data_IF_828247325532
#
_entry.id   IF_828247325532
#
_cell.length_a   1.000
_cell.length_b   1.000
_cell.length_c   1.000
_cell.angle_alpha   90.00
_cell.angle_beta   90.00
_cell.angle_gamma   90.00
#
_symmetry.space_group_name_H-M   'P 1'
#
loop_
_entity.id
_entity.type
_entity.pdbx_description
1 polymer ?
#
# COMPACT_ATOMS: atom_id res chain seq x y z
N UNK A 1 22.77 -6.28 10.22
CA UNK A 1 23.83 -6.49 9.32
C UNK A 1 22.93 -6.88 7.67
N UNK A 2 23.28 -6.89 6.70
CA UNK A 2 22.72 -6.91 5.60
C UNK A 2 22.98 -8.57 5.30
N UNK A 3 21.88 -9.69 4.77
CA UNK A 3 21.98 -10.28 4.40
C UNK A 3 22.40 -10.00 2.77
N UNK A 4 22.40 -11.78 2.28
CA UNK A 4 23.31 -11.94 0.81
C UNK A 4 22.38 -11.47 -0.09
N UNK A 5 21.30 -12.18 0.55
CA UNK A 5 19.97 -11.61 -0.50
C UNK A 5 19.94 -9.73 -0.28
N UNK A 6 19.82 -9.04 0.68
CA UNK A 6 20.06 -7.52 0.74
C UNK A 6 21.11 -6.98 0.02
N UNK A 7 22.34 -7.85 -0.44
CA UNK A 7 23.42 -7.41 -1.15
C UNK A 7 23.05 -7.51 -2.78
N UNK A 8 22.22 -8.33 -3.02
CA UNK A 8 22.25 -8.86 -4.25
C UNK A 8 20.85 -7.21 -4.18
N UNK A 9 20.01 -7.21 -3.99
CA UNK A 9 19.06 -5.99 -4.07
C UNK A 9 19.99 -4.98 -4.16
N UNK A 10 20.76 -4.76 -3.41
CA UNK A 10 21.57 -3.74 -3.60
C UNK A 10 22.14 -3.16 -4.80
N UNK A 11 22.76 -4.56 -5.44
CA UNK A 11 23.73 -4.01 -6.73
C UNK A 11 22.54 -4.49 -7.63
N UNK A 12 21.09 -4.76 -7.43
CA UNK A 12 20.34 -4.69 -9.27
C UNK A 12 20.42 -3.65 -9.69
N UNK A 13 20.80 -3.42 -10.81
CA UNK A 13 20.82 -2.60 -11.34
C UNK A 13 19.58 -2.29 -12.20
N UNK A 14 19.22 -0.42 -12.25
CA UNK A 14 17.80 -0.03 -12.67
C UNK A 14 18.21 0.95 -13.89
N UNK A 15 17.05 0.18 -14.91
CA UNK A 15 17.08 0.80 -16.08
C UNK A 15 16.15 1.88 -16.14
N UNK A 16 16.41 2.86 -17.12
CA UNK A 16 15.15 4.09 -17.54
C UNK A 16 14.14 3.59 -17.69
N UNK A 17 13.83 2.42 -18.42
CA UNK A 17 12.78 2.13 -18.83
C UNK A 17 12.38 1.31 -17.75
N UNK A 18 12.52 0.33 -16.97
CA UNK A 18 11.92 0.02 -15.85
C UNK A 18 11.70 0.50 -14.94
N UNK A 19 12.46 2.14 -14.54
CA UNK A 19 11.87 2.82 -13.59
C UNK A 19 10.42 3.73 -14.32
N UNK A 20 10.59 3.90 -15.10
CA UNK A 20 9.40 4.68 -16.09
C UNK A 20 8.39 3.83 -16.25
N UNK A 21 8.39 2.55 -16.04
CA UNK A 21 7.69 1.35 -15.69
C UNK A 21 6.65 1.32 -14.43
N UNK A 22 7.60 0.86 -13.63
CA UNK A 22 7.41 1.18 -12.24
C UNK A 22 6.49 2.20 -12.01
N UNK A 23 6.77 3.66 -12.28
CA UNK A 23 6.19 4.99 -12.10
C UNK A 23 4.74 4.60 -12.80
N UNK A 24 4.55 4.76 -13.75
CA UNK A 24 3.25 4.17 -14.52
C UNK A 24 1.99 3.49 -14.10
N UNK A 25 2.93 2.49 -13.70
CA UNK A 25 2.35 1.42 -12.78
C UNK A 25 1.88 1.95 -11.57
N UNK A 26 2.73 3.33 -11.15
CA UNK A 26 2.33 3.24 -9.39
C UNK A 26 1.12 4.53 -9.62
N UNK A 27 1.08 5.28 -10.48
CA UNK A 27 0.28 6.09 -11.38
C UNK A 27 -1.36 5.33 -11.46
N UNK A 28 -0.98 4.72 -12.24
CA UNK A 28 -2.64 3.98 -12.21
C UNK A 28 -2.89 2.93 -11.35
N UNK A 29 -2.32 2.68 -10.61
CA UNK A 29 -2.45 2.15 -8.70
C UNK A 29 -3.09 3.31 -8.43
N UNK A 30 -2.03 4.57 -7.97
CA UNK A 30 -2.87 5.60 -7.16
C UNK A 30 -4.39 6.03 -7.85
N UNK A 31 -4.20 6.44 -9.22
CA UNK A 31 -5.45 6.90 -9.48
C UNK A 31 -7.03 5.97 -9.50
N UNK A 32 -6.63 4.52 -9.44
CA UNK A 32 -7.60 3.95 -9.06
C UNK A 32 -8.04 3.83 -7.89
N UNK A 33 -7.48 4.02 -6.82
CA UNK A 33 -7.26 3.94 -5.22
C UNK A 33 -7.75 5.23 -4.91
N UNK A 34 -7.87 6.60 -5.78
CA UNK A 34 -8.37 7.33 -5.77
C UNK A 34 -10.00 7.51 -6.40
N UNK A 35 -10.44 6.47 -7.07
CA UNK A 35 -11.24 6.19 -8.03
C UNK A 35 -12.13 5.40 -7.00
N UNK A 36 -11.79 4.73 -6.33
CA UNK A 36 -12.41 3.95 -5.28
C UNK A 36 -12.60 2.51 -6.10
N UNK A 37 -12.06 2.59 -7.42
CA UNK A 37 -11.65 1.38 -8.49
C UNK A 37 -10.93 0.32 -7.82
N UNK A 38 -12.03 -0.72 -7.15
CA UNK A 38 -10.91 -2.04 -6.52
C UNK A 38 -10.55 -2.55 -8.07
N UNK A 39 -11.23 -2.98 -9.01
CA UNK A 39 -10.77 -4.01 -10.48
C UNK A 39 -9.63 -3.21 -10.67
N UNK A 40 -9.60 -1.78 -11.21
CA UNK A 40 -8.51 -0.65 -11.54
C UNK A 40 -7.32 -1.65 -10.77
N UNK A 41 -6.81 -1.76 -9.37
CA UNK A 41 -6.33 -1.84 -8.45
C UNK A 41 -5.71 -2.88 -8.49
N UNK A 42 -6.87 -4.15 -8.45
CA UNK A 42 -6.53 -5.80 -8.93
C UNK A 42 -5.37 -5.62 -10.42
N UNK A 43 -5.30 -4.98 -11.24
CA UNK A 43 -4.88 -5.01 -12.61
C UNK A 43 -3.51 -4.50 -12.09
N UNK A 44 -3.10 -3.57 -10.92
CA UNK A 44 -1.58 -3.21 -10.75
C UNK A 44 -1.20 -4.71 -9.93
N UNK A 45 -1.67 -5.59 -10.07
CA UNK A 45 -0.68 -6.29 -8.55
C UNK A 45 -1.33 -8.01 -9.20
N UNK A 46 0.21 -8.64 -8.73
CA UNK A 46 0.77 -9.89 -9.29
C UNK A 46 -0.98 -10.78 -8.56
N UNK A 47 -1.19 -12.04 -9.15
CA UNK A 47 -1.82 -12.64 -8.46
C UNK A 47 -1.51 -13.18 -7.23
N UNK A 48 -0.83 -13.49 -7.32
CA UNK A 48 -0.22 -14.16 -5.19
C UNK A 48 0.25 -12.65 -4.88
N UNK A 49 -0.36 -11.71 -4.82
CA UNK A 49 -0.13 -10.19 -4.23
C UNK A 49 -0.65 -10.49 -2.60
N UNK A 50 0.43 -9.67 -1.92
CA UNK A 50 0.33 -9.52 -0.14
C UNK A 50 0.28 -8.04 0.08
N UNK A 51 -0.66 -8.07 1.16
CA UNK A 51 -1.02 -6.68 1.70
C UNK A 51 -1.02 -6.92 3.37
N UNK A 52 0.30 -6.34 3.87
CA UNK A 52 0.03 -6.10 5.22
C UNK A 52 0.04 -4.99 5.97
N UNK A 53 -0.51 -4.88 7.15
CA UNK A 53 -0.15 -3.66 8.01
C UNK A 53 0.59 -3.91 9.33
N UNK A 54 2.00 -3.22 9.42
CA UNK A 54 2.93 -3.28 10.00
C UNK A 54 2.58 -3.59 11.74
N UNK A 55 3.24 -4.49 12.65
CA UNK A 55 2.70 -4.31 14.03
C UNK A 55 1.38 -5.14 14.22
N UNK A 56 0.35 -5.47 13.18
CA UNK A 56 -1.21 -6.30 13.71
C UNK A 56 -1.24 -7.26 13.78
N UNK A 57 -0.33 -7.99 12.17
CA UNK A 57 0.16 -9.63 11.97
C UNK A 57 -0.82 -10.09 11.28
N UNK A 58 -1.82 -8.62 10.36
CA UNK A 58 -2.79 -8.86 9.43
C UNK A 58 -2.57 -8.73 8.15
N UNK A 59 -2.93 -9.56 7.32
CA UNK A 59 -2.07 -10.35 6.18
C UNK A 59 -3.33 -11.24 5.17
N UNK A 60 -3.64 -10.21 4.33
CA UNK A 60 -4.33 -10.43 3.26
C UNK A 60 -3.62 -11.16 1.78
N UNK A 61 -4.22 -12.08 1.26
CA UNK A 61 -3.35 -12.60 -0.20
C UNK A 61 -4.19 -13.05 -1.09
N UNK A 62 -3.66 -12.55 -2.37
CA UNK A 62 -3.96 -12.90 -3.78
C UNK A 62 -5.05 -11.70 -3.82
N UNK A 63 -5.66 -11.43 -5.30
CA UNK A 63 -6.55 -10.90 -5.87
C UNK A 63 -7.96 -11.08 -4.68
N UNK A 64 -8.04 -11.95 -4.34
CA UNK A 64 -9.54 -11.99 -3.34
C UNK A 64 -9.06 -11.57 -1.60
N UNK A 65 -8.03 -11.62 -1.13
CA UNK A 65 -7.36 -10.58 -0.51
C UNK A 65 -7.48 -9.27 -0.38
N UNK A 66 -6.59 -9.21 -1.49
CA UNK A 66 -6.49 -7.28 -1.57
C UNK A 66 -7.65 -6.94 -2.31
N UNK A 67 -8.91 -7.36 -2.71
CA UNK A 67 -10.24 -6.92 -2.58
C UNK A 67 -11.05 -7.02 -1.49
N UNK A 68 -10.56 -7.65 -0.37
CA UNK A 68 -10.78 -7.66 1.16
C UNK A 68 -10.65 -6.75 1.97
N UNK A 69 -9.14 -6.32 1.59
CA UNK A 69 -8.25 -4.96 2.34
C UNK A 69 -9.03 -3.83 1.49
N UNK A 70 -8.72 -4.00 0.49
CA UNK A 70 -9.67 -2.56 -0.23
C UNK A 70 -10.88 -2.43 0.39
N UNK A 71 -12.05 -3.15 0.49
CA UNK A 71 -13.42 -2.99 0.94
C UNK A 71 -13.63 -2.89 2.60
N UNK A 72 -12.54 -3.66 3.29
CA UNK A 72 -12.37 -3.30 4.16
C UNK A 72 -12.06 -2.07 5.01
N UNK A 73 -11.12 -1.34 4.10
CA UNK A 73 -10.46 -0.33 4.26
C UNK A 73 -11.85 1.40 4.07
N UNK A 74 -11.83 0.80 3.00
CA UNK A 74 -12.76 1.86 2.03
C UNK A 74 -14.46 1.88 3.21
N UNK A 75 -14.40 0.80 4.00
CA UNK A 75 -15.81 0.87 4.50
C UNK A 75 -15.39 1.50 5.54
N UNK A 76 -14.28 1.18 6.79
CA UNK A 76 -13.36 1.78 7.81
C UNK A 76 -13.58 3.20 7.73
N UNK A 77 -12.90 3.66 6.74
CA UNK A 77 -12.68 5.20 6.41
C UNK A 77 -13.17 5.74 4.70
N UNK A 78 -14.69 5.34 4.71
CA UNK A 78 -15.23 6.49 3.13
C UNK A 78 -14.62 6.98 2.98
N UNK A 79 -14.25 8.47 3.65
CA UNK A 79 -13.31 9.62 3.06
C UNK A 79 -11.77 9.58 3.55
N UNK A 80 -11.58 8.40 3.42
CA UNK A 80 -9.79 8.41 3.47
C UNK A 80 -9.34 9.10 2.37
N UNK A 81 -8.21 9.96 2.95
CA UNK A 81 -7.52 10.83 1.68
C UNK A 81 -6.11 10.80 2.10
N UNK A 82 -5.23 10.57 0.94
CA UNK A 82 -3.89 10.49 1.12
C UNK A 82 -3.24 11.73 0.53
N UNK A 83 -2.74 12.71 1.29
CA UNK A 83 -1.73 13.42 0.51
C UNK A 83 -0.42 13.11 0.88
N UNK A 84 0.61 12.92 -0.28
CA UNK A 84 1.66 12.08 -0.88
C UNK A 84 2.63 13.56 -0.53
N UNK A 85 3.96 13.01 0.79
CA UNK A 85 4.29 13.95 0.82
C UNK A 85 6.06 13.62 0.38
N UNK A 86 6.30 11.94 0.68
CA UNK A 86 7.81 11.70 -0.58
C UNK A 86 7.45 10.34 -0.77
N UNK A 87 8.01 10.10 -1.63
CA UNK A 87 8.01 9.03 -2.87
C UNK A 87 9.58 8.55 -3.35
N UNK A 88 9.78 7.47 -3.34
CA UNK A 88 11.28 6.87 -4.02
C UNK A 88 10.55 6.11 -4.67
N UNK A 89 11.26 6.26 -5.98
CA UNK A 89 11.17 4.43 -7.23
C UNK A 89 12.81 3.87 -7.24
N UNK A 90 12.49 2.90 -7.21
CA UNK A 90 13.94 1.76 -7.33
C UNK A 90 13.74 0.36 -8.13
N UNK A 91 14.43 -0.03 -8.46
CA UNK A 91 14.22 -1.75 -9.63
C UNK A 91 13.50 -2.71 -7.90
N UNK A 92 13.64 -2.37 -6.65
CA UNK A 92 12.81 -3.21 -6.10
C UNK A 92 11.16 -2.76 -5.43
N UNK A 93 10.85 -1.36 -6.73
CA UNK A 93 9.56 -0.78 -6.27
C UNK A 93 9.32 0.53 -5.87
N UNK A 94 8.49 0.90 -5.24
CA UNK A 94 8.04 1.85 -4.61
C UNK A 94 7.99 2.27 -3.58
N UNK A 95 8.95 3.13 -2.76
CA UNK A 95 8.56 3.23 -1.58
C UNK A 95 7.73 5.13 -1.14
N UNK A 96 6.51 5.04 -0.89
CA UNK A 96 6.21 6.51 -0.50
C UNK A 96 5.64 6.98 0.90
N UNK A 97 5.33 7.51 1.09
CA UNK A 97 5.15 8.91 2.80
C UNK A 97 3.99 9.31 2.32
N UNK A 98 2.76 9.28 3.23
CA UNK A 98 1.78 9.92 2.95
C UNK A 98 0.88 10.47 4.35
N UNK A 99 0.59 12.05 4.27
CA UNK A 99 -0.56 12.20 5.39
C UNK A 99 -2.01 12.05 4.87
N UNK A 100 -2.02 11.14 5.74
CA UNK A 100 -4.06 10.80 5.56
C UNK A 100 -4.59 11.21 6.73
N UNK A 101 -5.85 11.74 6.29
CA UNK A 101 -7.10 12.27 6.65
C UNK A 101 -7.58 11.08 6.86
N UNK A 102 -8.91 10.83 7.27
CA UNK A 102 -10.41 9.64 7.56
C UNK A 102 -10.98 10.10 8.94
N UNK A 103 -12.31 9.50 8.29
CA UNK A 103 -13.15 9.62 9.54
C UNK A 103 -13.65 8.06 10.25
N UNK A 104 -13.16 7.93 11.17
CA UNK A 104 -13.48 5.74 11.57
C UNK A 104 -15.30 5.49 11.74
N UNK A 105 -15.52 5.25 10.57
CA UNK A 105 -17.06 5.08 10.64
C UNK A 105 -17.31 3.78 10.68
N UNK A 106 -16.46 2.63 10.65
CA UNK A 106 -16.89 1.09 10.88
C UNK A 106 -15.35 0.79 11.62
N UNK A 107 -15.28 -1.10 11.64
CA UNK A 107 -14.88 -1.76 12.25
C UNK A 107 -13.06 -1.60 10.99
N UNK A 108 -12.23 -1.48 11.62
CA UNK A 108 -10.76 -1.29 11.21
C UNK A 108 -9.90 -2.63 11.69
N UNK A 109 -9.79 -4.13 11.41
CA UNK A 109 -8.79 -4.71 12.35
C UNK A 109 -9.72 -5.35 13.80
N UNK A 110 -8.93 -5.39 15.02
CA UNK A 110 -9.73 -5.14 16.24
C UNK A 110 -9.92 -4.02 16.80
N UNK A 111 -10.35 -2.78 15.80
CA UNK A 111 -11.09 -1.52 16.85
C UNK A 111 -12.40 -1.58 15.93
N UNK A 112 -13.46 -1.54 16.98
CA UNK A 112 -14.69 -0.80 16.86
C UNK A 112 -14.98 0.89 16.40
N UNK A 113 -15.70 0.91 15.71
CA UNK A 113 -15.76 2.88 15.14
C UNK A 113 -15.91 4.05 16.14
N UNK A 114 -15.45 4.43 16.19
CA UNK A 114 -15.38 5.55 17.18
C UNK A 114 -15.95 6.46 16.64
N UNK A 115 -15.89 7.07 15.31
CA UNK A 115 -16.79 8.53 14.70
C UNK A 115 -15.35 9.62 14.77
N UNK A 116 -14.06 9.59 15.36
CA UNK A 116 -12.96 9.98 15.37
C UNK A 116 -12.37 10.68 13.70
N UNK A 117 -12.40 11.88 13.44
CA UNK A 117 -11.33 12.03 12.52
C UNK A 117 -9.72 11.94 13.04
N UNK A 118 -9.24 11.71 12.29
CA UNK A 118 -7.80 11.03 12.35
C UNK A 118 -7.10 11.56 11.41
N UNK A 119 -5.73 11.79 11.79
CA UNK A 119 -4.85 12.73 10.93
C UNK A 119 -3.85 11.14 11.14
N UNK A 120 -3.03 10.81 10.09
CA UNK A 120 -1.84 9.78 10.24
C UNK A 120 -0.91 9.72 9.49
N UNK A 121 0.22 9.40 9.99
CA UNK A 121 1.24 9.09 8.47
C UNK A 121 1.23 7.51 8.37
N UNK A 122 1.39 7.52 7.06
CA UNK A 122 1.44 6.19 5.85
C UNK A 122 3.18 6.28 5.48
N UNK A 123 3.95 5.10 5.32
CA UNK A 123 4.82 4.62 4.89
C UNK A 123 4.13 3.45 4.32
N UNK A 124 4.28 3.75 3.08
CA UNK A 124 3.75 2.17 2.50
C UNK A 124 4.72 1.75 1.04
N UNK A 125 5.58 0.19 1.14
CA UNK A 125 5.80 -0.09 0.42
C UNK A 125 5.17 -0.84 -1.11
N UNK A 126 5.81 -0.77 -1.97
CA UNK A 126 5.28 -1.76 -3.08
C UNK A 126 6.24 -2.46 -4.17
N UNK A 127 6.34 -3.78 -3.41
CA UNK A 127 7.07 -4.24 -3.76
C UNK A 127 7.23 -4.39 -5.64
N UNK A 128 7.97 -4.64 -6.35
CA UNK A 128 8.05 -5.05 -8.04
C UNK A 128 8.07 -6.24 -8.07
N UNK A 129 7.69 -6.80 -9.07
CA UNK A 129 7.73 -8.07 -9.80
C UNK A 129 8.30 -7.65 -11.28
N UNK A 130 9.38 -7.81 -11.48
CA UNK A 130 9.74 -7.43 -12.90
C UNK A 130 9.79 -8.01 -14.12
N UNK A 131 9.24 -9.73 -13.50
CA UNK A 131 8.97 -10.60 -14.19
C UNK A 131 7.66 -10.62 -15.15
N UNK A 132 6.77 -10.34 -14.31
CA UNK A 132 5.28 -9.81 -14.02
C UNK A 132 5.26 -8.44 -14.32
N UNK A 133 5.49 -7.93 -14.09
CA UNK A 133 5.46 -6.40 -14.25
C UNK A 133 4.56 -5.62 -13.61
N UNK A 134 4.33 -6.04 -12.11
CA UNK A 134 3.29 -5.78 -11.40
C UNK A 134 3.90 -5.84 -9.95
N UNK A 135 3.12 -4.94 -8.99
CA UNK A 135 3.17 -4.81 -7.79
C UNK A 135 2.58 -6.25 -6.98
N UNK A 136 3.65 -6.63 -6.04
CA UNK A 136 3.55 -7.71 -5.56
C UNK A 136 2.66 -7.47 -4.09
N UNK A 137 1.76 -6.26 -4.02
CA UNK A 137 1.18 -5.75 -2.84
C UNK A 137 1.46 -4.72 -2.22
N UNK A 138 1.27 -4.33 -0.97
CA UNK A 138 1.49 -3.45 -0.01
C UNK A 138 2.28 -3.58 1.19
N UNK A 139 3.43 -3.51 1.85
CA UNK A 139 3.50 -3.67 2.89
C UNK A 139 3.35 -2.05 3.98
N UNK A 140 2.38 -2.11 4.66
CA UNK A 140 1.95 -0.76 5.49
C UNK A 140 2.65 -0.34 6.77
N UNK A 141 2.79 0.80 6.54
CA UNK A 141 3.50 1.09 8.26
C UNK A 141 2.65 2.67 8.46
N UNK A 142 2.32 2.58 9.92
CA UNK A 142 1.42 3.17 10.13
C UNK A 142 1.84 3.85 11.40
N UNK A 143 0.98 4.59 11.71
CA UNK A 143 1.21 5.91 12.84
C UNK A 143 0.21 5.68 13.64
N UNK A 144 -1.26 5.34 13.19
CA UNK A 144 -1.97 5.14 13.54
C UNK A 144 -2.99 4.89 15.15
N UNK A 145 -3.61 5.77 15.27
CA UNK A 145 -3.42 5.64 17.19
C UNK A 145 -5.11 5.82 17.21
N UNK A 146 -6.13 5.23 17.64
CA UNK A 146 -7.57 5.10 17.96
C UNK A 146 -7.41 6.13 19.18
N UNK A 147 -8.52 6.87 19.56
CA UNK A 147 -8.73 7.86 20.87
C UNK A 147 -9.00 6.74 21.85
N UNK A 148 -8.51 6.86 22.81
CA UNK A 148 -8.82 5.89 24.10
C UNK A 148 -9.88 6.58 24.97
N UNK A 149 -11.30 5.61 24.79
CA UNK A 149 -12.19 6.43 25.47
C UNK A 149 -12.31 6.69 26.69
#
# INVERSE_FOLDING_TARGET
MASERILELMRRPSTAEEHDAIRELWKTHSKAEDNRDIAGLLSTLTRDCVYTVAGTGARWEGHEGATRFYTELLTAFPDIHFELDYIVIGPQGVCEEAIVTATHEARWLDHEPTGAKLTLRNAIFFPWDPEARLFKGEMVYTDLQFPTG
#
